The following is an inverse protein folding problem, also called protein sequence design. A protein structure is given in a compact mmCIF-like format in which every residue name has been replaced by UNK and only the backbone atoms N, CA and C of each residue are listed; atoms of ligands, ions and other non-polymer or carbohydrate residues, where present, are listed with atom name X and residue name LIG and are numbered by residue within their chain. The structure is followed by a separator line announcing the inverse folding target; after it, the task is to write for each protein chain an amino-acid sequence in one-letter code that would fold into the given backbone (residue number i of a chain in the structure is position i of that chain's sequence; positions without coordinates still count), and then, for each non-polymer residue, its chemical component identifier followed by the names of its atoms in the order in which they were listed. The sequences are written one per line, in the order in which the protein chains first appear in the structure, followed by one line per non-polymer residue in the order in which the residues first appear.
data_IF_502531878051
#
_entry.id   IF_502531878051
#
_cell.length_a   1.000
_cell.length_b   1.000
_cell.length_c   1.000
_cell.angle_alpha   90.00
_cell.angle_beta   90.00
_cell.angle_gamma   90.00
#
_symmetry.space_group_name_H-M   'P 1'
#
loop_
_entity.id
_entity.type
_entity.pdbx_description
1 polymer ?
#
# COMPACT_ATOMS: atom_id res chain seq x y z
N UNK A 1 -21.03 15.13 -78.17
CA UNK A 1 -21.56 14.13 -77.24
C UNK A 1 -23.04 14.62 -76.63
N UNK A 2 -23.93 14.22 -77.06
CA UNK A 2 -25.69 14.96 -76.34
C UNK A 2 -25.92 14.55 -75.20
N UNK A 3 -26.35 14.91 -74.17
CA UNK A 3 -26.93 14.58 -72.85
C UNK A 3 -27.63 13.32 -72.96
N UNK A 4 -27.09 12.32 -72.20
CA UNK A 4 -28.37 10.81 -72.42
C UNK A 4 -29.41 11.60 -71.32
N UNK A 5 -30.83 11.09 -71.79
CA UNK A 5 -31.84 11.36 -70.54
C UNK A 5 -32.18 9.72 -70.58
N UNK A 6 -31.88 9.61 -69.40
CA UNK A 6 -33.02 8.21 -68.59
C UNK A 6 -34.05 8.79 -68.14
N UNK A 7 -35.31 8.20 -67.95
CA UNK A 7 -36.19 8.11 -66.81
C UNK A 7 -36.04 7.59 -65.29
N UNK A 8 -36.34 8.33 -64.43
CA UNK A 8 -36.06 7.95 -62.82
C UNK A 8 -36.27 6.64 -62.80
N UNK A 9 -37.30 6.48 -63.02
CA UNK A 9 -37.98 4.49 -63.01
C UNK A 9 -36.34 3.28 -64.08
N UNK A 10 -35.52 4.12 -64.16
CA UNK A 10 -34.73 3.44 -64.84
C UNK A 10 -33.32 3.50 -64.22
N UNK A 11 -33.29 3.86 -63.19
CA UNK A 11 -32.21 4.15 -62.22
C UNK A 11 -32.10 3.27 -60.85
N UNK A 12 -31.06 2.32 -60.80
CA UNK A 12 -30.84 1.53 -59.87
C UNK A 12 -31.17 2.05 -58.84
N UNK A 13 -31.96 2.05 -57.73
CA UNK A 13 -32.08 2.31 -56.13
C UNK A 13 -30.52 2.28 -55.67
N UNK A 14 -30.18 3.36 -54.81
CA UNK A 14 -28.90 2.98 -54.28
C UNK A 14 -29.29 2.42 -52.68
N UNK A 15 -28.92 1.82 -52.25
CA UNK A 15 -29.37 1.06 -50.64
C UNK A 15 -27.98 1.03 -50.28
N UNK A 16 -26.75 2.16 -50.37
CA UNK A 16 -26.15 1.79 -49.33
C UNK A 16 -25.77 3.55 -49.21
N UNK A 17 -25.52 4.35 -48.39
CA UNK A 17 -25.04 5.98 -48.76
C UNK A 17 -23.50 6.33 -48.41
N UNK A 18 -22.12 5.63 -49.59
CA UNK A 18 -20.94 5.40 -49.02
C UNK A 18 -20.95 6.42 -50.40
N UNK A 19 -20.41 7.30 -49.82
CA UNK A 19 -20.10 8.67 -50.48
C UNK A 19 -20.76 9.91 -50.39
N UNK A 20 -20.06 10.94 -51.64
CA UNK A 20 -20.86 12.82 -51.26
C UNK A 20 -22.05 12.52 -51.67
N UNK A 21 -22.97 12.62 -51.45
CA UNK A 21 -24.76 12.70 -51.87
C UNK A 21 -25.08 14.30 -51.50
N UNK A 22 -25.95 14.90 -53.29
CA UNK A 22 -26.56 15.97 -53.22
C UNK A 22 -27.79 16.00 -52.26
N UNK A 23 -28.06 16.73 -51.78
CA UNK A 23 -29.14 16.82 -50.46
C UNK A 23 -30.09 17.25 -50.78
N UNK A 24 -29.58 18.58 -52.17
CA UNK A 24 -30.43 20.09 -52.22
C UNK A 24 -29.19 20.67 -53.08
N UNK A 25 -29.97 21.91 -53.65
CA UNK A 25 -29.15 23.34 -54.14
C UNK A 25 -29.04 24.17 -52.78
N UNK A 26 -28.42 25.52 -52.70
CA UNK A 26 -28.32 26.52 -52.14
C UNK A 26 -28.97 27.94 -52.87
N UNK A 27 -29.42 29.31 -52.37
CA UNK A 27 -29.92 30.11 -52.53
C UNK A 27 -28.89 30.42 -54.15
N UNK A 28 -27.82 30.18 -54.32
CA UNK A 28 -26.94 30.52 -55.20
C UNK A 28 -27.31 29.51 -56.44
N UNK A 29 -27.49 28.32 -56.56
CA UNK A 29 -27.87 26.87 -57.39
C UNK A 29 -26.95 26.65 -57.44
N UNK A 30 -25.80 26.67 -56.23
CA UNK A 30 -24.70 24.91 -55.78
C UNK A 30 -25.52 23.88 -55.38
N UNK A 31 -25.05 23.18 -55.72
CA UNK A 31 -24.88 21.57 -54.98
C UNK A 31 -24.49 21.95 -53.48
N UNK A 32 -25.40 21.33 -52.64
CA UNK A 32 -25.21 20.89 -51.47
C UNK A 32 -25.11 19.09 -50.71
N UNK A 33 -23.91 19.07 -50.44
CA UNK A 33 -23.48 17.58 -50.12
C UNK A 33 -23.58 17.42 -48.86
N UNK A 34 -23.43 16.05 -48.69
CA UNK A 34 -23.35 15.01 -47.21
C UNK A 34 -22.50 13.84 -47.57
N UNK A 35 -22.31 13.32 -46.53
CA UNK A 35 -21.72 11.80 -46.79
C UNK A 35 -21.41 11.02 -45.70
N UNK A 36 -22.61 10.13 -45.19
CA UNK A 36 -22.78 9.60 -44.34
C UNK A 36 -21.91 8.97 -44.04
N UNK A 37 -21.05 8.17 -44.46
CA UNK A 37 -19.60 7.64 -44.17
C UNK A 37 -18.75 8.49 -43.31
N UNK A 38 -18.59 9.94 -44.22
CA UNK A 38 -17.77 10.47 -43.49
C UNK A 38 -18.41 11.29 -41.92
N UNK A 39 -19.51 10.75 -41.49
CA UNK A 39 -20.13 11.27 -39.87
C UNK A 39 -20.09 9.95 -39.44
N UNK A 40 -20.29 8.89 -39.79
CA UNK A 40 -20.12 7.69 -39.13
C UNK A 40 -18.51 7.66 -38.60
N UNK A 41 -17.45 7.81 -39.47
CA UNK A 41 -16.22 7.60 -39.24
C UNK A 41 -16.14 8.39 -38.29
N UNK A 42 -16.92 9.67 -37.93
CA UNK A 42 -16.15 10.92 -37.23
C UNK A 42 -16.98 10.99 -35.86
N UNK A 43 -18.17 9.91 -35.63
CA UNK A 43 -18.35 9.30 -34.75
C UNK A 43 -17.61 8.15 -33.80
N UNK A 44 -17.37 7.50 -34.58
CA UNK A 44 -16.73 6.59 -34.20
C UNK A 44 -15.11 6.55 -33.77
N UNK A 45 -14.32 7.39 -34.18
CA UNK A 45 -13.33 8.25 -33.98
C UNK A 45 -13.56 8.87 -32.31
N UNK A 46 -14.71 9.68 -32.57
CA UNK A 46 -15.13 10.44 -30.87
C UNK A 46 -15.26 9.49 -29.81
N UNK A 47 -16.17 8.41 -30.47
CA UNK A 47 -16.67 7.37 -29.70
C UNK A 47 -15.61 6.89 -28.65
N UNK A 48 -14.26 6.47 -29.55
CA UNK A 48 -13.36 5.87 -29.04
C UNK A 48 -12.18 6.89 -28.07
N UNK A 49 -11.97 7.69 -28.27
CA UNK A 49 -11.31 9.15 -27.99
C UNK A 49 -11.98 9.48 -26.16
N UNK A 50 -13.80 9.19 -26.07
CA UNK A 50 -14.18 9.63 -25.08
C UNK A 50 -14.18 8.24 -23.96
N UNK A 51 -14.53 7.29 -24.29
CA UNK A 51 -14.28 5.92 -24.16
C UNK A 51 -13.10 5.89 -23.74
N UNK A 52 -12.15 6.28 -24.33
CA UNK A 52 -10.39 6.28 -23.92
C UNK A 52 -10.20 7.21 -22.45
N UNK A 53 -10.65 8.44 -22.65
CA UNK A 53 -11.06 9.46 -21.62
C UNK A 53 -11.50 8.93 -21.14
N UNK A 54 -12.51 8.27 -20.53
CA UNK A 54 -13.44 7.68 -19.22
C UNK A 54 -12.81 6.74 -18.61
N UNK A 55 -12.37 5.78 -19.42
CA UNK A 55 -11.51 4.67 -18.76
C UNK A 55 -10.49 5.01 -18.30
N UNK A 56 -9.17 6.28 -18.73
CA UNK A 56 -8.17 6.34 -17.97
C UNK A 56 -8.78 7.53 -17.11
N UNK A 57 -9.65 7.75 -17.28
CA UNK A 57 -10.23 9.18 -15.59
C UNK A 57 -10.41 7.44 -14.47
N UNK A 58 -11.04 6.98 -14.60
CA UNK A 58 -11.66 5.91 -14.14
C UNK A 58 -9.97 4.91 -13.23
N UNK A 59 -9.56 5.09 -14.05
CA UNK A 59 -8.23 3.78 -13.41
C UNK A 59 -7.02 5.11 -12.89
N UNK A 60 -6.95 6.36 -12.80
CA UNK A 60 -6.46 7.50 -12.12
C UNK A 60 -7.45 7.37 -10.72
N UNK A 61 -8.90 7.55 -10.95
CA UNK A 61 -9.64 7.59 -9.38
C UNK A 61 -9.25 6.47 -8.89
N UNK A 62 -9.54 5.31 -9.50
CA UNK A 62 -9.06 4.07 -8.86
C UNK A 62 -8.22 3.65 -8.01
N UNK A 63 -6.93 4.47 -8.66
CA UNK A 63 -5.55 4.43 -7.86
C UNK A 63 -5.32 5.22 -7.07
N UNK A 64 -5.40 6.44 -7.47
CA UNK A 64 -6.09 7.47 -6.54
C UNK A 64 -6.42 7.11 -4.78
N UNK A 65 -7.63 6.77 -4.92
CA UNK A 65 -8.33 6.27 -3.94
C UNK A 65 -8.04 5.03 -3.15
N UNK A 66 -7.26 4.20 -3.78
CA UNK A 66 -6.18 3.12 -3.43
C UNK A 66 -4.96 3.48 -2.50
N UNK A 67 -4.44 4.28 -2.75
CA UNK A 67 -2.99 4.92 -2.71
C UNK A 67 -3.25 5.90 -1.15
N UNK A 68 -4.74 6.24 -1.53
CA UNK A 68 -5.15 7.20 -0.05
C UNK A 68 -5.62 5.96 1.48
N UNK A 69 -6.50 5.13 0.88
CA UNK A 69 -7.08 3.81 1.88
C UNK A 69 -5.25 3.25 2.73
N UNK A 70 -4.45 3.07 1.35
CA UNK A 70 -2.89 2.07 2.25
C UNK A 70 -2.29 3.83 2.85
N UNK A 71 -2.63 5.17 2.72
CA UNK A 71 -1.83 6.12 3.12
C UNK A 71 -2.28 6.25 4.60
N UNK A 72 -3.54 6.13 4.77
CA UNK A 72 -4.67 6.25 6.23
C UNK A 72 -4.03 5.24 6.76
N UNK A 73 -4.24 4.03 6.64
CA UNK A 73 -3.86 2.70 7.08
C UNK A 73 -2.60 2.99 8.02
N UNK A 74 -1.30 3.34 6.68
CA UNK A 74 -0.19 3.23 7.38
C UNK A 74 -0.30 4.28 8.46
N UNK A 75 -1.11 5.39 8.12
CA UNK A 75 -0.69 6.75 9.32
C UNK A 75 -1.56 5.93 10.64
N UNK A 76 -2.39 5.14 10.53
CA UNK A 76 -3.62 4.91 11.98
C UNK A 76 -2.10 3.82 12.56
N UNK A 77 -1.50 2.74 11.62
CA UNK A 77 -0.42 1.71 12.74
C UNK A 77 0.58 2.51 12.78
N UNK A 78 1.17 3.88 11.94
CA UNK A 78 1.97 4.73 12.99
C UNK A 78 1.76 5.33 14.09
N UNK A 79 0.74 5.84 14.26
CA UNK A 79 0.08 6.55 15.38
C UNK A 79 -0.19 5.35 16.14
N UNK A 80 -0.71 4.48 16.10
CA UNK A 80 -0.68 3.17 17.14
C UNK A 80 0.50 3.03 17.94
N UNK A 81 1.29 2.64 17.28
CA UNK A 81 2.50 2.40 17.62
C UNK A 81 3.53 3.66 18.08
N UNK A 82 3.26 4.39 17.91
CA UNK A 82 3.80 5.93 18.52
C UNK A 82 3.10 5.92 20.02
N UNK A 83 1.94 5.72 19.83
CA UNK A 83 1.20 5.86 21.08
C UNK A 83 1.37 4.78 22.19
N UNK A 84 2.06 3.78 21.27
CA UNK A 84 1.98 2.59 22.23
C UNK A 84 3.67 2.33 22.25
N UNK A 85 4.75 3.20 22.51
CA UNK A 85 6.06 2.65 22.56
C UNK A 85 6.49 1.72 23.19
N UNK A 86 7.40 0.56 23.45
CA UNK A 86 8.48 -0.18 23.69
C UNK A 86 8.65 0.25 24.71
N UNK A 87 8.28 -0.86 25.83
CA UNK A 87 8.44 -0.05 27.27
C UNK A 87 9.52 -1.34 27.77
N UNK A 88 9.93 -1.28 29.43
CA UNK A 88 10.66 -2.22 30.35
C UNK A 88 9.47 -2.18 30.84
N UNK A 89 9.33 -3.95 31.48
CA UNK A 89 8.14 -4.89 31.81
C UNK A 89 8.81 -4.64 33.21
N UNK A 90 8.24 -5.09 34.30
CA UNK A 90 8.52 -5.03 35.94
C UNK A 90 9.40 -6.42 35.81
N UNK A 91 9.18 -7.53 34.99
CA UNK A 91 10.77 -8.38 35.07
C UNK A 91 11.98 -7.93 34.32
N UNK A 92 12.09 -6.96 34.48
CA UNK A 92 13.05 -6.02 33.44
C UNK A 92 13.42 -6.70 31.97
N UNK A 93 12.54 -6.88 31.20
CA UNK A 93 12.60 -7.66 30.22
C UNK A 93 12.13 -6.30 29.29
N UNK A 94 12.40 -6.36 28.08
CA UNK A 94 11.44 -5.49 26.88
C UNK A 94 10.46 -5.81 26.74
N UNK A 95 9.06 -4.85 27.09
CA UNK A 95 7.75 -5.68 26.40
C UNK A 95 7.55 -4.50 24.94
N UNK A 96 7.09 -5.16 23.60
CA UNK A 96 7.03 -4.58 22.31
C UNK A 96 5.35 -4.31 22.40
N UNK A 97 5.02 -3.67 21.88
CA UNK A 97 3.25 -3.66 22.01
C UNK A 97 2.94 -4.43 20.40
N UNK A 98 1.80 -5.59 20.74
CA UNK A 98 1.02 -6.39 19.35
C UNK A 98 0.07 -5.98 19.39
N UNK A 99 0.17 -5.37 17.78
CA UNK A 99 -1.06 -4.61 17.34
C UNK A 99 -2.28 -5.21 17.19
N UNK A 100 -2.15 -6.75 16.93
CA UNK A 100 -3.17 -7.50 16.71
C UNK A 100 -4.04 -7.64 17.90
N UNK A 101 -2.87 -8.62 19.05
CA UNK A 101 -3.53 -8.69 20.27
C UNK A 101 -3.67 -7.03 20.93
N UNK A 102 -3.97 -6.42 20.73
CA UNK A 102 -3.99 -4.96 21.20
C UNK A 102 -3.60 -4.93 22.50
N UNK A 103 -2.05 -5.67 23.01
CA UNK A 103 -1.76 -5.56 24.60
C UNK A 103 0.04 -5.85 24.35
N UNK A 104 0.76 -5.10 25.05
CA UNK A 104 2.10 -5.62 25.50
C UNK A 104 2.28 -6.71 25.34
N UNK A 105 3.43 -7.26 24.76
CA UNK A 105 4.12 -8.92 24.95
C UNK A 105 5.36 -8.97 25.64
N UNK A 106 6.26 -9.65 26.02
CA UNK A 106 7.48 -9.97 26.49
C UNK A 106 8.24 -10.45 25.47
N UNK A 107 8.87 -9.60 25.30
CA UNK A 107 10.07 -10.04 24.02
C UNK A 107 10.92 -10.95 24.71
N UNK A 108 11.53 -11.62 25.98
CA UNK A 108 11.89 -12.09 26.43
C UNK A 108 13.90 -11.51 26.45
N UNK A 109 13.51 -10.88 26.50
CA UNK A 109 14.81 -9.65 25.77
C UNK A 109 15.06 -8.62 27.33
N UNK A 110 16.40 -8.77 27.75
CA UNK A 110 16.61 -7.93 28.97
C UNK A 110 16.64 -6.58 28.45
N UNK A 111 16.42 -5.86 29.03
CA UNK A 111 15.99 -4.04 29.08
C UNK A 111 16.88 -3.55 29.31
N UNK A 112 17.68 -3.90 30.20
CA UNK A 112 18.87 -3.45 30.88
C UNK A 112 19.98 -3.98 30.13
N UNK A 113 20.52 -3.89 29.05
CA UNK A 113 21.89 -3.66 27.90
C UNK A 113 22.61 -2.81 29.14
N UNK A 114 23.59 -3.95 29.58
CA UNK A 114 24.57 -3.25 30.65
C UNK A 114 25.77 -4.65 31.49
N UNK A 115 26.79 -3.99 31.79
CA UNK A 115 27.97 -5.13 32.00
C UNK A 115 27.70 -5.08 33.54
N UNK A 116 27.86 -5.93 34.11
CA UNK A 116 27.61 -6.42 35.48
C UNK A 116 29.10 -6.00 35.98
N UNK A 117 28.80 -5.25 36.60
CA UNK A 117 29.70 -4.62 37.69
C UNK A 117 29.72 -5.31 39.50
N UNK A 118 30.05 -6.53 39.40
CA UNK A 118 30.32 -7.44 40.72
C UNK A 118 31.12 -6.46 41.47
N UNK A 119 30.76 -6.91 42.71
CA UNK A 119 32.26 -6.78 43.90
C UNK A 119 32.24 -7.75 44.60
N UNK A 120 32.93 -8.31 44.64
CA UNK A 120 32.98 -9.36 45.87
C UNK A 120 33.98 -9.15 47.02
N UNK A 121 33.25 -9.64 48.54
CA UNK A 121 33.76 -9.97 49.77
C UNK A 121 33.47 -11.10 50.07
N UNK A 122 34.72 -11.32 51.03
CA UNK A 122 34.27 -12.72 51.74
C UNK A 122 33.74 -11.70 53.10
N UNK A 123 32.56 -12.57 53.79
CA UNK A 123 31.87 -12.02 55.01
C UNK A 123 32.84 -12.69 56.05
N UNK A 124 33.29 -12.00 57.10
CA UNK A 124 34.67 -12.24 58.00
C UNK A 124 34.02 -13.21 59.14
N UNK A 125 32.03 -12.97 59.03
CA UNK A 125 31.33 -13.79 60.82
C UNK A 125 31.49 -15.40 59.68
N UNK A 126 31.35 -15.68 58.96
CA UNK A 126 30.51 -17.30 58.39
C UNK A 126 31.64 -17.51 56.90
N UNK A 127 32.33 -16.52 56.72
CA UNK A 127 33.80 -17.08 55.32
C UNK A 127 32.98 -17.45 54.06
N UNK A 128 31.94 -16.80 53.74
CA UNK A 128 30.44 -16.96 52.89
C UNK A 128 31.55 -15.65 51.52
N UNK A 129 31.39 -15.98 50.45
CA UNK A 129 31.76 -15.17 49.17
C UNK A 129 30.17 -14.47 48.98
N UNK A 130 30.16 -13.12 49.38
CA UNK A 130 29.27 -11.96 48.79
C UNK A 130 29.07 -11.47 47.36
N UNK A 131 28.62 -11.40 46.56
CA UNK A 131 28.44 -10.77 45.21
C UNK A 131 27.61 -9.15 45.66
N UNK A 132 27.69 -8.33 45.54
CA UNK A 132 27.39 -7.21 45.84
C UNK A 132 27.14 -6.94 43.84
N UNK A 133 25.55 -6.59 43.90
CA UNK A 133 25.55 -5.96 42.30
C UNK A 133 24.63 -4.67 42.34
N UNK A 134 24.65 -3.78 41.60
CA UNK A 134 23.91 -2.56 41.23
C UNK A 134 22.05 -2.69 41.42
N UNK A 135 22.20 -3.64 40.47
CA UNK A 135 21.13 -4.13 39.62
C UNK A 135 20.36 -5.12 40.02
N UNK A 136 19.00 -4.59 40.35
CA UNK A 136 17.81 -5.85 41.21
C UNK A 136 17.99 -6.94 39.80
N UNK A 137 18.85 -8.06 39.88
CA UNK A 137 18.83 -9.46 39.03
C UNK A 137 17.72 -10.29 40.18
N UNK A 138 17.27 -11.26 38.61
CA UNK A 138 16.51 -12.16 39.62
C UNK A 138 17.44 -13.14 40.04
N UNK A 139 17.52 -13.98 41.39
CA UNK A 139 17.84 -14.70 42.37
C UNK A 139 18.64 -15.77 41.85
N UNK A 140 17.65 -16.04 40.69
CA UNK A 140 17.73 -17.38 39.80
C UNK A 140 18.49 -17.39 38.80
N UNK A 141 19.53 -16.31 38.07
CA UNK A 141 20.57 -15.91 37.25
C UNK A 141 21.89 -16.29 37.52
N UNK A 142 22.42 -16.31 38.86
CA UNK A 142 23.86 -17.14 39.15
C UNK A 142 24.06 -18.31 39.65
N UNK A 143 24.04 -19.16 38.78
CA UNK A 143 24.62 -20.57 39.75
C UNK A 143 25.97 -20.65 39.77
N UNK A 144 26.19 -21.17 41.56
CA UNK A 144 27.91 -21.57 41.62
C UNK A 144 27.57 -23.47 41.10
N UNK A 145 28.49 -23.41 40.13
CA UNK A 145 28.33 -24.83 39.47
C UNK A 145 29.41 -25.74 40.08
N UNK A 146 28.95 -26.79 41.27
CA UNK A 146 29.28 -27.55 42.31
C UNK A 146 30.53 -28.92 41.45
N UNK A 147 30.53 -28.57 40.76
CA UNK A 147 31.85 -29.80 40.04
C UNK A 147 32.94 -28.48 39.57
N UNK A 148 32.60 -27.37 39.09
CA UNK A 148 33.68 -26.50 38.44
C UNK A 148 33.92 -25.46 39.58
N UNK A 149 33.53 -25.21 40.53
CA UNK A 149 33.20 -23.96 41.44
C UNK A 149 33.33 -23.04 41.02
N UNK A 150 32.91 -22.84 39.53
CA UNK A 150 32.82 -21.22 38.74
C UNK A 150 31.50 -20.82 39.07
N UNK A 151 31.22 -19.16 39.67
CA UNK A 151 29.75 -18.80 39.12
C UNK A 151 29.59 -18.71 37.68
N UNK A 152 28.56 -19.36 37.53
CA UNK A 152 27.84 -18.90 36.10
C UNK A 152 27.02 -17.89 35.84
N UNK A 153 26.72 -17.11 34.80
CA UNK A 153 25.58 -16.62 34.50
C UNK A 153 24.57 -17.45 33.81
N UNK A 154 23.49 -17.42 34.32
CA UNK A 154 22.27 -18.35 32.97
C UNK A 154 21.29 -17.57 32.78
N UNK A 155 21.71 -17.09 31.20
CA UNK A 155 20.51 -16.31 30.26
C UNK A 155 19.77 -17.33 30.30
N UNK A 156 18.37 -16.49 30.64
CA UNK A 156 17.07 -17.82 30.16
C UNK A 156 16.68 -17.12 28.85
#
# INVERSE_FOLDING_TARGET
MGAIRKKISELTPSTAFNGLWTIGVDALNRSVRVSLQYIADTIASLKSGVETAINNADKAATTANNSAKEADKQAGRAKEQADNPPKMGENGNWWKWDETAKKYVDTGILAKGGVLYPSFIVDDSNMHLVMYYQDQIAENQFILDKETGHLKFIYQ
#
